data_IF_447463478054
#
_entry.id   IF_447463478054
#
_cell.length_a   1.000
_cell.length_b   1.000
_cell.length_c   1.000
_cell.angle_alpha   90.00
_cell.angle_beta   90.00
_cell.angle_gamma   90.00
#
_symmetry.space_group_name_H-M   'P 1'
#
loop_
_entity.id
_entity.type
_entity.pdbx_description
1 polymer ?
#
# COMPACT_ATOMS: atom_id res chain seq x y z
N UNK A 1 -8.22 -14.74 -6.74
CA UNK A 1 -8.61 -13.65 -5.74
C UNK A 1 -8.10 -13.71 -4.33
N UNK A 2 -7.90 -12.64 -3.74
CA UNK A 2 -6.97 -12.61 -2.17
C UNK A 2 -7.46 -12.10 -1.60
N UNK A 3 -7.03 -11.86 -0.11
CA UNK A 3 -7.01 -10.87 0.87
C UNK A 3 -5.69 -9.94 1.52
N UNK A 4 -5.67 -8.59 2.01
CA UNK A 4 -4.65 -8.55 2.38
C UNK A 4 -4.88 -8.67 3.53
N UNK A 5 -3.51 -9.00 3.81
CA UNK A 5 -2.63 -10.10 4.95
C UNK A 5 -2.36 -8.67 5.72
N UNK A 6 -1.18 -7.76 5.39
CA UNK A 6 -0.47 -6.93 6.13
C UNK A 6 -0.51 -5.65 5.49
N UNK A 7 -0.98 -4.68 6.28
CA UNK A 7 -0.22 -2.88 5.45
C UNK A 7 1.06 -2.40 6.66
N UNK A 8 2.09 -2.30 6.03
CA UNK A 8 3.73 -2.32 6.52
C UNK A 8 3.66 -0.31 6.96
N UNK A 9 3.62 -0.08 7.98
CA UNK A 9 3.26 1.45 8.05
C UNK A 9 4.34 1.86 7.75
N UNK A 10 5.77 1.56 8.20
CA UNK A 10 6.87 1.93 8.03
C UNK A 10 7.47 2.18 6.89
N UNK A 11 7.32 1.31 5.98
CA UNK A 11 7.10 1.34 3.64
C UNK A 11 6.02 2.54 3.75
N UNK A 12 4.77 2.67 4.08
CA UNK A 12 4.09 3.65 3.75
C UNK A 12 4.62 4.91 3.92
N UNK A 13 4.95 4.86 5.21
CA UNK A 13 5.72 6.42 5.44
C UNK A 13 7.14 6.33 5.01
N UNK A 14 7.42 5.73 4.62
CA UNK A 14 8.96 6.11 3.38
C UNK A 14 8.46 6.24 2.18
N UNK A 15 7.70 5.51 1.30
CA UNK A 15 6.63 5.85 0.08
C UNK A 15 6.35 7.43 0.45
N UNK A 16 5.52 7.82 1.41
CA UNK A 16 4.92 9.58 1.12
C UNK A 16 6.15 9.86 1.20
N UNK A 17 6.90 10.08 1.87
CA UNK A 17 8.23 11.06 2.36
C UNK A 17 9.14 11.29 0.80
N UNK A 18 9.38 10.27 0.14
CA UNK A 18 10.10 10.05 -1.24
C UNK A 18 9.16 10.59 -2.28
N UNK A 19 7.66 10.79 -1.92
CA UNK A 19 7.02 11.44 -3.11
C UNK A 19 6.58 12.76 -2.78
N UNK A 20 7.36 13.39 -1.64
CA UNK A 20 7.49 14.52 -1.12
C UNK A 20 7.05 14.86 0.05
N UNK A 21 6.44 14.31 1.05
CA UNK A 21 5.46 14.85 2.46
C UNK A 21 6.79 15.01 3.50
N UNK A 22 6.36 15.90 4.21
CA UNK A 22 5.52 16.50 4.57
C UNK A 22 5.35 18.17 3.46
N UNK A 23 7.01 18.23 2.66
CA UNK A 23 7.33 19.63 2.19
C UNK A 23 6.20 19.78 1.74
N UNK A 24 5.84 19.05 0.30
CA UNK A 24 5.00 19.02 -0.43
C UNK A 24 3.60 18.74 -0.22
N UNK A 25 2.38 19.41 0.08
CA UNK A 25 1.74 19.23 0.59
C UNK A 25 0.00 18.56 -0.13
N UNK A 26 0.49 18.21 -1.27
CA UNK A 26 -0.16 17.31 -2.45
C UNK A 26 0.03 15.89 -1.87
N UNK A 27 1.81 15.93 -1.77
CA UNK A 27 2.44 14.44 -1.42
C UNK A 27 1.64 13.63 -0.57
N UNK A 28 1.55 12.19 -1.05
CA UNK A 28 1.55 11.58 0.02
C UNK A 28 0.52 10.20 -0.46
N UNK A 29 0.55 9.04 0.34
CA UNK A 29 -0.25 7.88 -0.05
C UNK A 29 -1.40 7.88 0.43
N UNK A 30 -2.53 7.50 -0.39
CA UNK A 30 -4.10 7.24 -0.19
C UNK A 30 -3.99 5.45 -0.23
N UNK A 31 -4.46 4.77 0.75
CA UNK A 31 -4.60 3.60 1.16
C UNK A 31 -6.09 2.92 0.84
N UNK A 32 -6.56 2.54 -0.11
CA UNK A 32 -7.48 1.57 -0.92
C UNK A 32 -8.11 0.43 -0.24
N UNK A 33 -7.01 -0.26 0.22
CA UNK A 33 -7.74 -1.32 1.11
C UNK A 33 -7.00 -2.19 2.37
N UNK A 34 -7.19 -1.88 3.43
CA UNK A 34 -6.74 -2.56 4.94
C UNK A 34 -6.67 -3.71 5.08
N UNK A 35 -6.29 -4.47 6.05
CA UNK A 35 -6.21 -5.67 6.54
C UNK A 35 -7.68 -6.44 6.37
N UNK A 36 -7.13 -7.61 6.12
CA UNK A 36 -8.57 -7.97 5.73
C UNK A 36 -9.29 -7.76 4.94
N UNK A 37 -9.52 -6.95 3.98
CA UNK A 37 -10.26 -6.62 3.20
C UNK A 37 -9.49 -7.57 1.49
N UNK A 38 -11.06 -7.91 0.98
CA UNK A 38 -10.46 -8.77 -0.37
C UNK A 38 -10.17 -8.03 -1.59
N UNK A 39 -9.45 -8.43 -2.01
CA UNK A 39 -8.72 -8.50 -3.22
C UNK A 39 -8.92 -8.81 -4.51
N UNK A 40 -9.11 -8.48 -5.93
CA UNK A 40 -8.50 -9.20 -6.95
C UNK A 40 -7.82 -8.03 -7.98
N UNK A 41 -7.22 -9.55 -8.80
CA UNK A 41 -6.21 -8.94 -9.64
C UNK A 41 -6.87 -7.30 -10.49
N UNK A 42 -6.39 -6.10 -10.02
CA UNK A 42 -5.89 -5.38 -11.02
C UNK A 42 -6.63 -3.92 -9.93
N UNK A 43 -7.34 -4.58 -9.08
CA UNK A 43 -7.89 -3.83 -7.48
C UNK A 43 -6.49 -2.34 -7.17
N UNK A 44 -7.33 -1.82 -7.43
CA UNK A 44 -5.69 -0.54 -6.63
C UNK A 44 -5.25 -1.23 -5.28
N UNK A 45 -4.60 -1.03 -4.46
CA UNK A 45 -4.07 -0.87 -3.06
C UNK A 45 -4.13 -0.01 -2.49
N UNK A 46 -3.13 1.11 -3.28
CA UNK A 46 -3.17 2.30 -3.05
C UNK A 46 -2.66 3.02 -3.92
N UNK A 47 -2.69 4.33 -3.59
CA UNK A 47 -2.16 5.18 -4.72
C UNK A 47 -1.29 6.36 -4.02
N UNK A 48 0.02 6.70 -4.59
CA UNK A 48 0.93 7.80 -4.58
C UNK A 48 0.65 8.71 -5.04
N UNK A 49 0.65 9.71 -4.28
CA UNK A 49 0.41 11.26 -5.15
C UNK A 49 1.92 11.86 -4.86
N UNK A 50 3.02 12.88 -5.84
CA UNK A 50 2.89 14.08 -5.78
C UNK A 50 2.97 15.31 -6.81
N UNK A 51 4.04 16.14 -5.89
CA UNK A 51 3.78 17.25 -7.02
C UNK A 51 4.87 17.57 -7.86
N UNK A 52 5.91 16.60 -8.06
CA UNK A 52 7.18 16.57 -9.16
C UNK A 52 6.96 14.81 -9.52
N UNK A 53 7.30 15.30 -10.91
CA UNK A 53 7.44 13.23 -11.57
C UNK A 53 8.68 13.13 -10.95
N UNK A 54 9.40 13.42 -10.97
CA UNK A 54 10.91 12.96 -10.63
C UNK A 54 10.85 11.88 -8.90
N UNK A 55 9.81 13.00 -8.00
CA UNK A 55 9.41 12.31 -7.04
C UNK A 55 8.81 11.18 -6.92
N UNK A 56 8.03 11.53 -8.02
CA UNK A 56 6.39 10.05 -8.33
C UNK A 56 7.83 8.89 -8.84
N UNK A 57 8.19 8.96 -9.91
CA UNK A 57 9.31 7.80 -9.84
C UNK A 57 10.04 7.19 -8.68
N UNK A 58 10.56 8.38 -7.76
CA UNK A 58 11.55 7.75 -6.80
C UNK A 58 10.25 6.71 -5.78
N UNK A 59 9.62 7.59 -4.97
CA UNK A 59 8.50 6.62 -4.70
C UNK A 59 7.52 5.67 -5.03
N UNK A 60 7.64 5.36 -6.72
CA UNK A 60 7.30 4.25 -7.19
C UNK A 60 8.45 2.90 -6.70
N UNK A 61 9.55 3.21 -7.03
CA UNK A 61 10.98 2.33 -6.77
C UNK A 61 10.99 2.24 -5.29
N UNK A 62 10.97 3.13 -4.38
CA UNK A 62 10.76 2.91 -2.87
C UNK A 62 9.49 1.51 -2.80
N UNK A 63 8.62 1.52 -3.07
CA UNK A 63 6.97 1.11 -3.32
C UNK A 63 7.28 -0.32 -3.81
N UNK A 64 7.99 -0.56 -4.69
CA UNK A 64 8.65 -1.83 -5.34
C UNK A 64 9.50 -2.46 -4.29
N UNK A 65 10.59 -1.73 -3.98
CA UNK A 65 11.32 -2.34 -2.76
C UNK A 65 11.26 -2.69 -1.71
N UNK A 66 9.90 -2.00 -0.96
CA UNK A 66 9.09 -1.90 0.04
C UNK A 66 8.29 -3.09 0.35
N UNK A 67 7.73 -3.34 -0.52
CA UNK A 67 6.65 -4.04 -0.48
C UNK A 67 5.13 -3.80 0.77
N UNK A 68 4.82 -2.56 0.25
CA UNK A 68 3.70 -1.97 1.07
C UNK A 68 2.60 -2.72 1.86
N UNK A 69 1.79 -3.65 1.46
CA UNK A 69 0.67 -4.31 1.24
C UNK A 69 1.09 -5.52 0.63
N UNK A 70 1.12 -7.03 1.63
CA UNK A 70 1.07 -8.00 1.34
C UNK A 70 -0.21 -8.44 1.11
N UNK A 71 -0.60 -8.92 -0.14
CA UNK A 71 -2.09 -9.82 0.05
C UNK A 71 -1.72 -11.51 -0.12
N UNK A 72 -2.37 -12.27 0.30
CA UNK A 72 -2.31 -13.78 0.07
C UNK A 72 -3.32 -14.31 -0.71
N UNK A 73 -3.25 -15.32 -1.86
CA UNK A 73 -4.36 -16.12 -2.30
C UNK A 73 -5.02 -16.63 -1.54
N UNK A 74 -6.61 -16.59 -1.78
CA UNK A 74 -7.30 -17.72 -1.13
C UNK A 74 -7.19 -18.55 -0.53
N UNK A 75 -6.45 -18.56 1.36
CA UNK A 75 -7.08 -19.53 2.31
C UNK A 75 -7.94 -18.80 2.76
N UNK A 76 -9.17 -19.19 2.82
CA UNK A 76 -10.76 -18.83 3.92
C UNK A 76 -10.68 -19.67 4.82
N UNK A 77 -9.59 -20.21 5.41
CA UNK A 77 -9.60 -20.98 6.82
C UNK A 77 -9.71 -20.09 8.02
N UNK A 78 -9.44 -18.53 7.98
CA UNK A 78 -9.54 -17.65 9.28
C UNK A 78 -10.70 -17.41 9.30
N UNK A 79 -12.15 -17.64 8.98
CA UNK A 79 -13.59 -17.67 9.75
C UNK A 79 -13.90 -18.62 10.76
N UNK A 80 -12.99 -19.55 11.16
CA UNK A 80 -13.24 -20.36 11.92
C UNK A 80 -12.67 -20.73 12.84
N UNK A 81 -12.30 -19.88 13.99
CA UNK A 81 -12.06 -20.15 15.52
C UNK A 81 -11.44 -18.75 15.95
N UNK A 82 -11.54 -18.46 17.35
CA UNK A 82 -12.39 -18.95 18.45
C UNK A 82 -12.60 -18.29 19.27
N UNK A 83 -13.59 -17.93 19.85
CA UNK A 83 -13.67 -16.92 21.20
C UNK A 83 -14.10 -15.43 21.23
#
# INVERSE_FOLDING_TARGET
EGAVVAVRNKSIVRIARSAGAPKDKGAGVYIHKKGGDVVKAGDPLLTIYAEKEWKLDNAIEVARAETPIVVSGMILEVYGRSR
#
